data_IF_416191308778
#
_entry.id   IF_416191308778
#
_cell.length_a   1.000
_cell.length_b   1.000
_cell.length_c   1.000
_cell.angle_alpha   90.00
_cell.angle_beta   90.00
_cell.angle_gamma   90.00
#
_symmetry.space_group_name_H-M   'P 1'
#
loop_
_entity.id
_entity.type
_entity.pdbx_description
1 polymer ?
#
# COMPACT_ATOMS: atom_id res chain seq x y z
N UNK A 1 5.99 -13.20 -25.29
CA UNK A 1 6.68 -14.08 -24.59
C UNK A 1 5.46 -14.72 -23.69
N UNK A 2 5.51 -16.19 -23.15
CA UNK A 2 4.22 -16.74 -23.34
C UNK A 2 3.12 -15.80 -22.02
N UNK A 3 2.21 -15.39 -22.68
CA UNK A 3 1.11 -14.87 -21.57
C UNK A 3 -0.01 -15.77 -20.92
N UNK A 4 0.75 -17.12 -21.42
CA UNK A 4 0.25 -18.48 -20.88
C UNK A 4 0.34 -19.06 -19.64
N UNK A 5 1.81 -18.69 -19.16
CA UNK A 5 1.87 -19.02 -18.38
C UNK A 5 1.63 -18.11 -16.84
N UNK A 6 1.47 -16.97 -17.04
CA UNK A 6 1.45 -15.69 -15.98
C UNK A 6 -0.02 -16.06 -15.37
N UNK A 7 -1.05 -15.84 -15.96
CA UNK A 7 -2.64 -16.49 -15.70
C UNK A 7 -2.07 -17.98 -15.07
N UNK A 8 -1.51 -18.64 -15.25
CA UNK A 8 -1.62 -20.40 -14.51
C UNK A 8 -1.06 -19.82 -13.21
N UNK A 9 -0.05 -19.43 -13.22
CA UNK A 9 0.64 -18.75 -12.08
C UNK A 9 -0.06 -18.06 -10.92
N UNK A 10 -0.54 -16.94 -11.45
CA UNK A 10 -1.82 -16.44 -10.70
C UNK A 10 -3.02 -17.17 -9.95
N UNK A 11 -3.40 -17.99 -10.72
CA UNK A 11 -4.55 -18.92 -10.45
C UNK A 11 -4.18 -20.07 -9.34
N UNK A 12 -3.02 -20.47 -9.26
CA UNK A 12 -2.00 -20.87 -8.06
C UNK A 12 -1.48 -20.54 -7.11
N UNK A 13 -1.64 -18.98 -7.53
CA UNK A 13 -1.21 -17.95 -5.85
C UNK A 13 -3.00 -17.61 -5.34
N UNK A 14 -4.04 -17.76 -6.46
CA UNK A 14 -5.32 -17.11 -5.69
C UNK A 14 -5.63 -18.70 -4.77
N UNK A 15 -5.65 -20.07 -5.88
CA UNK A 15 -5.94 -21.35 -4.77
C UNK A 15 -5.62 -21.45 -3.42
N UNK A 16 -4.20 -21.16 -3.06
CA UNK A 16 -3.86 -21.32 -1.91
C UNK A 16 -3.88 -20.06 -0.83
N UNK A 17 -4.70 -19.25 -1.28
CA UNK A 17 -4.98 -17.72 -0.18
C UNK A 17 -5.93 -18.05 0.83
N UNK A 18 -6.16 -17.53 1.64
CA UNK A 18 -6.77 -17.35 2.91
C UNK A 18 -8.04 -16.98 2.06
N UNK A 19 -9.33 -17.52 2.69
CA UNK A 19 -10.26 -17.04 2.48
C UNK A 19 -10.53 -15.44 2.56
N UNK A 20 -10.08 -15.21 3.35
CA UNK A 20 -10.67 -13.64 3.60
C UNK A 20 -9.90 -12.43 2.49
N UNK A 21 -8.46 -13.51 2.14
CA UNK A 21 -7.33 -12.40 0.54
C UNK A 21 -8.37 -12.73 -0.27
N UNK A 22 -8.96 -13.75 -1.15
CA UNK A 22 -9.87 -14.39 -1.73
C UNK A 22 -11.58 -13.33 -2.11
N UNK A 23 -11.70 -13.54 -0.97
CA UNK A 23 -12.75 -12.44 -0.50
C UNK A 23 -12.67 -10.70 -0.69
N UNK A 24 -11.56 -10.88 -0.57
CA UNK A 24 -11.09 -8.82 -0.68
C UNK A 24 -10.30 -8.30 -1.88
N UNK A 25 -9.95 -10.08 -2.85
CA UNK A 25 -9.34 -9.69 -3.97
C UNK A 25 -10.82 -9.56 -5.17
N UNK A 26 -11.39 -10.58 -4.85
CA UNK A 26 -13.02 -10.50 -5.97
C UNK A 26 -13.70 -9.32 -5.12
N UNK A 27 -13.71 -9.01 -4.52
CA UNK A 27 -14.74 -8.07 -3.53
C UNK A 27 -14.90 -6.88 -4.69
N UNK A 28 -16.37 -6.61 -4.93
CA UNK A 28 -16.52 -5.19 -5.72
C UNK A 28 -16.63 -4.39 -4.84
N UNK A 29 -16.60 -4.11 -3.90
CA UNK A 29 -16.83 -2.98 -2.73
C UNK A 29 -15.09 -1.99 -2.81
N UNK A 30 -14.33 -3.06 -3.29
CA UNK A 30 -12.73 -2.77 -2.98
C UNK A 30 -13.06 -2.20 -4.59
N UNK A 31 -13.40 -2.77 -5.30
CA UNK A 31 -12.93 -2.23 -7.00
C UNK A 31 -14.26 -0.51 -7.18
N UNK A 32 -14.97 -0.56 -6.83
CA UNK A 32 -15.67 0.19 -6.83
C UNK A 32 -14.69 1.84 -5.53
N UNK A 33 -14.42 1.20 -4.29
CA UNK A 33 -13.56 2.15 -3.49
C UNK A 33 -12.29 2.37 -4.63
N UNK A 34 -11.45 1.62 -4.84
CA UNK A 34 -10.08 1.90 -6.06
C UNK A 34 -10.55 2.77 -6.36
N UNK A 35 -12.06 3.15 -7.78
CA UNK A 35 -12.51 3.70 -8.60
C UNK A 35 -12.58 4.87 -8.22
N UNK A 36 -13.42 5.30 -6.87
CA UNK A 36 -13.89 6.36 -6.56
C UNK A 36 -12.88 7.17 -5.37
N UNK A 37 -11.54 6.63 -5.30
CA UNK A 37 -10.70 7.22 -4.87
C UNK A 37 -9.58 7.73 -6.14
N UNK A 38 -9.39 6.87 -7.53
CA UNK A 38 -9.21 6.90 -8.25
C UNK A 38 -9.66 8.50 -8.95
N UNK A 39 -11.26 8.51 -8.69
CA UNK A 39 -11.80 9.80 -8.95
C UNK A 39 -11.63 10.81 -8.44
N UNK A 40 -11.28 11.10 -6.93
CA UNK A 40 -11.58 11.85 -5.97
C UNK A 40 -9.67 12.45 -6.53
N UNK A 41 -8.21 11.98 -7.05
CA UNK A 41 -7.33 12.33 -7.31
C UNK A 41 -6.97 12.77 -8.37
N UNK A 42 -8.09 12.78 -9.63
CA UNK A 42 -8.06 12.64 -11.03
C UNK A 42 -6.74 11.85 -11.73
N UNK A 43 -7.04 10.75 -11.38
CA UNK A 43 -5.99 9.34 -11.81
C UNK A 43 -7.21 8.40 -12.31
N UNK A 44 -8.32 8.62 -13.14
CA UNK A 44 -8.86 7.57 -13.86
C UNK A 44 -8.39 6.83 -14.73
N UNK A 45 -7.59 7.82 -15.04
CA UNK A 45 -6.58 6.97 -16.35
C UNK A 45 -5.76 5.55 -15.74
N UNK A 46 -5.24 5.71 -14.63
CA UNK A 46 -4.50 4.85 -14.07
C UNK A 46 -5.42 3.55 -13.29
N UNK A 47 -6.79 3.65 -13.33
CA UNK A 47 -7.60 2.73 -12.45
C UNK A 47 -7.20 1.32 -12.42
N UNK A 48 -6.79 0.65 -13.27
CA UNK A 48 -6.61 -0.51 -14.14
C UNK A 48 -5.39 -0.83 -13.29
N UNK A 49 -4.33 -0.39 -13.38
CA UNK A 49 -2.70 -0.82 -12.58
C UNK A 49 -2.93 -0.69 -11.52
N UNK A 50 -3.72 0.82 -10.70
CA UNK A 50 -3.97 0.45 -9.37
C UNK A 50 -4.60 -0.35 -8.89
N UNK A 51 -5.46 -1.04 -9.01
CA UNK A 51 -6.78 -2.59 -8.83
C UNK A 51 -5.31 -3.58 -8.76
N UNK A 52 -4.21 -3.88 -10.16
CA UNK A 52 -3.47 -4.61 -10.54
C UNK A 52 -2.29 -4.83 -9.48
N UNK A 53 -2.00 -3.79 -9.22
CA UNK A 53 -0.77 -3.42 -7.51
C UNK A 53 -1.93 -3.77 -6.40
N UNK A 54 -3.09 -3.18 -6.42
CA UNK A 54 -3.65 -3.80 -5.05
C UNK A 54 -3.76 -5.31 -5.11
N UNK A 55 -4.18 -6.11 -5.92
CA UNK A 55 -4.37 -7.47 -6.14
C UNK A 55 -2.95 -8.07 -5.89
N UNK A 56 -1.96 -7.64 -6.07
CA UNK A 56 -0.35 -7.69 -6.16
C UNK A 56 -0.60 -8.35 -4.51
N UNK A 57 -0.82 -6.89 -3.60
CA UNK A 57 -0.67 -6.87 -2.34
C UNK A 57 -1.47 -7.66 -1.75
N UNK A 58 -2.63 -8.07 -2.24
CA UNK A 58 -3.60 -8.92 -2.01
C UNK A 58 -3.07 -10.39 -2.35
N UNK A 59 -2.49 -10.37 -3.30
CA UNK A 59 -1.58 -12.32 -3.79
C UNK A 59 -0.42 -12.00 -2.62
N UNK A 60 0.02 -11.78 -2.02
CA UNK A 60 1.40 -11.20 -0.94
C UNK A 60 2.54 -11.35 -1.97
N UNK A 61 2.47 -10.38 -3.13
CA UNK A 61 3.63 -10.39 -4.16
C UNK A 61 4.23 -9.46 -4.25
N UNK A 62 3.64 -8.37 -3.26
CA UNK A 62 4.00 -6.98 -2.96
C UNK A 62 3.56 -6.59 -1.77
N UNK A 63 4.47 -6.19 -0.89
CA UNK A 63 4.44 -5.62 0.44
C UNK A 63 3.58 -4.79 1.22
N UNK A 64 2.37 -4.47 1.51
CA UNK A 64 1.61 -3.44 1.25
C UNK A 64 2.35 -2.21 2.01
N UNK A 65 3.76 -2.06 2.46
CA UNK A 65 4.46 -0.97 2.59
C UNK A 65 5.18 -0.21 1.14
N UNK A 66 5.54 -1.02 0.62
CA UNK A 66 5.92 -1.07 -1.09
C UNK A 66 5.25 -0.61 -1.60
N UNK A 67 3.35 -0.47 -1.69
CA UNK A 67 2.75 -0.01 -2.03
C UNK A 67 2.55 1.39 -2.63
N UNK A 68 2.84 2.52 -1.97
CA UNK A 68 3.15 3.87 -2.41
C UNK A 68 4.38 3.90 -3.34
N UNK A 69 5.68 3.36 -2.87
CA UNK A 69 6.42 3.23 -3.53
C UNK A 69 5.95 2.78 -5.39
N UNK A 70 5.61 2.00 -4.88
CA UNK A 70 5.31 1.30 -6.82
C UNK A 70 4.04 2.69 -7.38
N UNK A 71 3.07 3.07 -6.60
CA UNK A 71 2.15 4.25 -7.37
C UNK A 71 3.40 5.17 -7.84
N UNK A 72 4.31 5.47 -6.88
CA UNK A 72 5.24 6.84 -7.51
C UNK A 72 6.33 6.39 -8.36
N UNK A 73 7.06 5.09 -8.57
CA UNK A 73 7.59 4.89 -9.16
C UNK A 73 6.87 3.90 -10.45
N UNK A 74 6.04 3.39 -10.88
CA UNK A 74 5.38 2.32 -11.55
C UNK A 74 4.63 3.61 -12.16
N UNK A 75 3.59 3.99 -11.86
CA UNK A 75 2.90 4.59 -12.37
C UNK A 75 2.62 6.72 -12.38
N UNK A 76 4.18 6.94 -11.49
CA UNK A 76 3.94 8.24 -11.75
C UNK A 76 3.49 9.16 -11.28
N UNK A 77 2.84 8.62 -10.25
CA UNK A 77 2.20 9.33 -9.46
C UNK A 77 2.76 10.55 -8.57
N UNK A 78 2.31 11.81 -8.25
CA UNK A 78 2.92 12.81 -7.57
C UNK A 78 2.95 12.12 -5.90
N UNK A 79 4.10 12.47 -5.29
CA UNK A 79 4.30 12.29 -4.07
C UNK A 79 3.04 12.35 -3.01
N UNK A 80 2.33 13.49 -2.98
CA UNK A 80 1.18 13.49 -2.15
C UNK A 80 0.16 12.93 -2.45
N UNK A 81 -0.44 13.04 -3.45
CA UNK A 81 -1.04 11.99 -4.38
C UNK A 81 -0.90 10.69 -4.32
N UNK A 82 -0.02 10.24 -4.52
CA UNK A 82 0.25 8.57 -4.16
C UNK A 82 0.39 8.08 -2.44
N UNK A 83 0.77 9.39 -1.59
CA UNK A 83 1.00 9.02 -0.50
C UNK A 83 -0.62 9.04 0.64
N UNK A 84 -1.53 9.77 -0.24
CA UNK A 84 -2.91 10.07 0.60
C UNK A 84 -3.69 8.98 -0.09
N UNK A 85 -3.60 8.46 -1.36
CA UNK A 85 -4.29 7.32 -2.21
C UNK A 85 -3.50 6.02 -1.08
N UNK A 86 -2.18 5.45 -0.77
CA UNK A 86 -1.75 4.64 -1.09
C UNK A 86 -2.50 4.51 1.08
N UNK A 87 -2.63 5.55 1.14
CA UNK A 87 -2.99 5.41 3.04
C UNK A 87 -4.57 5.18 3.07
N UNK A 88 -5.29 5.55 1.98
CA UNK A 88 -6.67 5.07 2.05
C UNK A 88 -7.01 3.78 1.39
N UNK A 89 -6.25 3.56 0.51
CA UNK A 89 -6.41 1.61 -0.15
C UNK A 89 -6.15 1.13 1.23
N UNK A 90 -4.63 1.45 1.99
CA UNK A 90 -4.35 1.25 3.14
C UNK A 90 -5.49 0.28 4.06
N UNK A 91 -6.19 1.79 4.44
CA UNK A 91 -7.18 1.81 5.79
C UNK A 91 -8.47 0.83 4.86
N UNK A 92 -8.82 0.92 3.95
CA UNK A 92 -10.05 0.39 3.49
C UNK A 92 -9.97 -1.34 2.75
N UNK A 93 -8.75 -1.31 2.60
CA UNK A 93 -8.63 -2.95 1.33
C UNK A 93 -7.75 -3.50 2.44
N UNK A 94 -6.35 -2.98 2.38
CA UNK A 94 -5.28 -3.96 3.17
C UNK A 94 -5.47 -4.41 4.86
N UNK A 95 -6.04 -3.58 5.50
CA UNK A 95 -6.05 -3.52 7.17
C UNK A 95 -7.13 -4.50 7.69
N UNK A 96 -8.20 -4.44 6.58
CA UNK A 96 -9.03 -5.36 7.15
C UNK A 96 -8.38 -6.82 7.18
N UNK A 97 -7.90 -7.29 6.10
CA UNK A 97 -7.23 -8.57 5.47
C UNK A 97 -6.11 -8.56 6.41
N UNK A 98 -5.20 -7.71 6.96
CA UNK A 98 -4.18 -7.50 7.81
C UNK A 98 -3.33 -9.41 8.54
N UNK A 99 -4.52 -9.95 9.29
CA UNK A 99 -4.27 -10.92 9.80
C UNK A 99 -3.75 -11.98 8.52
N UNK A 100 -4.83 -11.60 7.89
CA UNK A 100 -4.91 -12.78 6.70
C UNK A 100 -3.43 -12.83 5.72
N UNK A 101 -2.57 -11.28 5.39
CA UNK A 101 -1.62 -11.08 4.58
C UNK A 101 -0.08 -11.50 5.38
N UNK A 102 -0.20 -11.49 6.90
CA UNK A 102 0.48 -12.25 7.90
C UNK A 102 0.59 -13.41 8.06
N UNK A 103 -0.54 -14.14 7.83
CA UNK A 103 -0.52 -15.90 7.75
C UNK A 103 0.24 -16.30 6.40
N UNK A 104 0.08 -15.56 5.43
CA UNK A 104 0.21 -15.80 3.94
C UNK A 104 2.11 -15.69 3.93
N UNK A 105 2.51 -14.69 4.76
CA UNK A 105 3.59 -14.51 4.62
C UNK A 105 4.35 -15.22 5.78
N UNK A 106 3.94 -15.88 7.03
CA UNK A 106 4.47 -16.89 7.92
C UNK A 106 4.40 -18.06 7.25
N UNK A 107 3.43 -18.73 6.51
CA UNK A 107 3.44 -19.99 6.04
C UNK A 107 4.45 -19.97 4.56
N UNK A 108 5.75 -19.08 4.48
CA UNK A 108 6.26 -19.20 3.62
C UNK A 108 5.85 -19.78 2.17
N UNK A 109 4.26 -19.36 1.55
CA UNK A 109 3.84 -19.55 0.38
C UNK A 109 4.83 -18.37 -0.52
N UNK A 110 4.68 -17.44 0.31
CA UNK A 110 5.45 -15.98 -1.16
C UNK A 110 6.94 -16.10 -0.36
N UNK A 111 8.16 -15.92 -0.76
CA UNK A 111 9.12 -15.60 -0.51
C UNK A 111 9.72 -13.97 -0.77
N UNK A 112 8.89 -13.23 -0.24
CA UNK A 112 9.57 -11.89 -0.47
C UNK A 112 10.69 -11.79 0.35
N UNK A 113 11.74 -11.86 -0.73
CA UNK A 113 13.12 -11.82 -0.29
C UNK A 113 13.29 -10.38 0.81
N UNK A 114 13.77 -10.72 1.99
CA UNK A 114 14.02 -9.77 2.97
C UNK A 114 15.20 -8.80 2.34
N UNK A 115 14.54 -7.33 2.06
CA UNK A 115 14.77 -6.51 1.12
C UNK A 115 14.19 -5.07 1.38
N UNK A 116 14.08 -5.09 2.97
CA UNK A 116 13.88 -3.57 3.43
C UNK A 116 14.34 -3.79 4.67
N UNK A 117 15.37 -3.10 5.14
CA UNK A 117 15.96 -2.21 5.70
C UNK A 117 14.94 -1.16 6.20
N UNK A 118 14.13 -1.32 7.43
CA UNK A 118 13.48 0.09 7.61
C UNK A 118 14.46 0.84 7.85
N UNK A 119 14.11 2.22 8.19
CA UNK A 119 14.55 3.39 8.29
C UNK A 119 12.87 3.60 8.81
N UNK A 120 13.03 2.72 10.61
CA UNK A 120 11.96 3.22 11.61
C UNK A 120 11.82 5.22 11.59
N UNK A 121 10.53 5.47 11.92
CA UNK A 121 10.45 6.47 11.53
C UNK A 121 11.27 7.35 13.16
N UNK A 122 11.88 8.28 12.55
CA UNK A 122 12.73 9.35 13.69
C UNK A 122 10.94 10.30 13.39
N UNK A 123 10.63 10.49 14.39
CA UNK A 123 9.75 11.32 14.95
C UNK A 123 10.31 12.52 14.70
N UNK A 124 9.30 13.53 14.27
CA UNK A 124 9.99 15.05 14.41
C UNK A 124 10.10 15.79 15.93
N UNK A 125 11.10 15.49 16.25
CA UNK A 125 11.02 15.96 17.81
C UNK A 125 10.32 17.57 17.77
N UNK A 126 10.07 17.76 18.51
CA UNK A 126 8.86 19.00 19.30
C UNK A 126 10.08 19.92 18.91
N UNK A 127 10.05 20.76 18.23
CA UNK A 127 10.65 22.38 18.75
C UNK A 127 10.59 22.39 20.54
N UNK A 128 11.89 22.51 21.53
CA UNK A 128 11.60 22.97 22.74
C UNK A 128 11.35 24.53 22.79
N UNK A 129 10.06 24.79 23.07
CA UNK A 129 9.75 26.10 23.27
C UNK A 129 10.67 26.65 23.85
N UNK A 130 10.91 27.95 23.89
CA UNK A 130 11.75 28.75 24.93
C UNK A 130 12.59 29.27 24.60
N UNK A 131 13.39 30.49 24.02
CA UNK A 131 14.36 31.17 24.29
C UNK A 131 13.00 32.68 24.71
N UNK A 132 12.82 33.02 26.04
CA UNK A 132 12.38 34.08 26.21
C UNK A 132 13.55 35.12 25.93
N UNK A 133 13.20 36.04 24.65
CA UNK A 133 14.59 36.79 24.52
C UNK A 133 13.54 38.26 24.45
N UNK A 134 12.83 38.17 25.44
CA UNK A 134 12.37 39.69 26.48
C UNK A 134 12.94 40.19 27.75
N UNK A 135 14.06 40.36 27.89
CA UNK A 135 14.46 41.35 28.97
C UNK A 135 14.66 42.85 28.52
N UNK A 136 13.65 43.60 28.47
CA UNK A 136 14.60 44.99 28.17
C UNK A 136 15.15 45.48 29.31
N UNK A 137 15.95 46.43 28.82
CA UNK A 137 17.17 47.09 29.56
C UNK A 137 16.35 48.39 30.58
N UNK A 138 15.90 48.37 32.07
CA UNK A 138 15.26 49.53 32.62
C UNK A 138 16.34 49.25 33.86
N UNK A 139 17.48 49.74 34.30
CA UNK A 139 17.42 51.21 34.53
C UNK A 139 18.44 51.86 35.50
#
# INVERSE_FOLDING_TARGET
MPEENIQQHIWQLLEKLPPELKDAFFSTDNSDFIYSTCRKYECLDKVSKIAEYSGHVLLGLLPPEDFQAALEGELKLEKETAEKMAREIHRFIFYPVKPALEQLYKTGAVSVEEGAEKPSAEKPERKPAGEDRYREVIE
#
